data_IF_331105584648
#
_entry.id   IF_331105584648
#
_cell.length_a   1.000
_cell.length_b   1.000
_cell.length_c   1.000
_cell.angle_alpha   90.00
_cell.angle_beta   90.00
_cell.angle_gamma   90.00
#
_symmetry.space_group_name_H-M   'P 1'
#
loop_
_entity.id
_entity.type
_entity.pdbx_description
1 polymer ?
#
# COMPACT_ATOMS: atom_id res chain seq x y z
N UNK A 1 -8.03 -14.79 -5.31
CA UNK A 1 -7.70 -14.20 -3.75
C UNK A 1 -8.18 -13.03 -4.44
N UNK A 2 -9.16 -12.24 -3.93
CA UNK A 2 -10.02 -11.05 -4.09
C UNK A 2 -9.07 -10.29 -3.65
N UNK A 3 -9.03 -8.73 -4.07
CA UNK A 3 -8.43 -7.63 -3.56
C UNK A 3 -8.58 -7.25 -2.10
N UNK A 4 -10.10 -7.61 -1.90
CA UNK A 4 -10.55 -7.09 -0.41
C UNK A 4 -10.31 -7.84 0.35
N UNK A 5 -9.98 -8.96 0.14
CA UNK A 5 -9.31 -10.56 1.32
C UNK A 5 -8.40 -9.52 1.53
N UNK A 6 -7.28 -9.54 0.81
CA UNK A 6 -5.60 -8.93 0.75
C UNK A 6 -5.60 -7.81 1.87
N UNK A 7 -6.21 -6.71 1.34
CA UNK A 7 -6.49 -5.43 1.80
C UNK A 7 -7.37 -5.71 3.49
N UNK A 8 -8.54 -6.43 3.47
CA UNK A 8 -8.70 -6.84 5.19
C UNK A 8 -7.28 -7.34 6.25
N UNK A 9 -6.46 -8.41 5.29
CA UNK A 9 -5.56 -9.28 6.11
C UNK A 9 -4.33 -8.33 6.42
N UNK A 10 -4.01 -6.81 5.61
CA UNK A 10 -3.45 -6.00 5.85
C UNK A 10 -3.42 -4.92 6.70
N UNK A 11 -4.68 -4.57 6.58
CA UNK A 11 -5.68 -3.30 8.07
C UNK A 11 -5.48 -4.31 8.92
N UNK A 12 -5.65 -5.68 9.43
CA UNK A 12 -5.43 -6.28 10.36
C UNK A 12 -3.98 -6.48 10.78
N UNK A 13 -2.97 -6.44 10.40
CA UNK A 13 -1.54 -6.44 10.29
C UNK A 13 -0.82 -4.94 10.48
N UNK A 14 -2.09 -4.03 10.55
CA UNK A 14 -1.59 -2.63 11.20
C UNK A 14 -0.67 -1.71 9.85
N UNK A 15 -1.56 -2.01 8.71
CA UNK A 15 -1.04 -1.12 7.29
C UNK A 15 -2.63 -0.91 7.04
N UNK A 16 -2.87 0.42 7.76
CA UNK A 16 -4.22 1.34 7.63
C UNK A 16 -4.19 2.32 6.83
N UNK A 17 -3.00 2.91 6.12
CA UNK A 17 -3.04 4.01 5.04
C UNK A 17 -2.86 3.68 3.58
N UNK A 18 -4.36 3.96 3.79
CA UNK A 18 -4.34 3.46 1.67
C UNK A 18 -3.25 4.45 0.92
N UNK A 19 -2.55 4.08 0.22
CA UNK A 19 -1.59 5.17 -0.66
C UNK A 19 -2.19 4.62 -2.39
N UNK A 20 -1.90 6.29 -2.64
CA UNK A 20 -1.92 6.17 -4.42
C UNK A 20 -0.69 6.14 -4.86
N UNK A 21 -0.13 5.30 -5.66
CA UNK A 21 1.34 5.37 -6.08
C UNK A 21 1.23 6.50 -7.08
N UNK A 22 1.78 7.58 -7.24
CA UNK A 22 1.98 8.12 -8.54
C UNK A 22 3.51 8.57 -8.75
N UNK A 23 3.99 8.23 -9.74
CA UNK A 23 5.32 7.98 -10.02
C UNK A 23 6.20 6.98 -9.25
N UNK A 24 7.18 8.44 -8.14
CA UNK A 24 8.09 7.74 -6.97
C UNK A 24 7.46 8.66 -5.95
N UNK A 25 6.29 8.74 -5.82
CA UNK A 25 5.40 9.15 -4.69
C UNK A 25 4.29 8.29 -4.24
N UNK A 26 4.27 8.28 -2.95
CA UNK A 26 2.62 7.57 -2.12
C UNK A 26 2.38 8.85 -1.88
N UNK A 27 0.69 8.99 -2.27
CA UNK A 27 -0.01 9.92 -1.79
C UNK A 27 -1.12 9.65 -1.20
N UNK A 28 -1.70 9.99 -0.14
CA UNK A 28 -2.47 9.37 1.04
C UNK A 28 -4.11 10.43 0.96
N UNK A 29 -5.01 9.97 0.39
CA UNK A 29 -6.49 10.59 0.16
C UNK A 29 -6.88 10.92 1.23
N UNK A 30 -6.78 10.68 2.27
CA UNK A 30 -7.00 10.95 3.88
C UNK A 30 -6.26 12.23 4.40
N UNK A 31 -4.88 12.72 3.94
CA UNK A 31 -4.61 13.56 4.54
C UNK A 31 -3.71 14.87 3.70
N UNK A 32 -4.27 14.81 2.07
CA UNK A 32 -3.24 15.38 1.23
C UNK A 32 -1.97 15.49 1.65
N UNK A 33 -1.08 14.56 1.81
CA UNK A 33 0.50 14.72 2.70
C UNK A 33 0.59 13.43 0.93
N UNK A 34 2.13 14.05 0.65
CA UNK A 34 2.46 13.51 -0.47
C UNK A 34 4.06 13.33 0.01
N UNK A 35 4.82 12.00 0.09
CA UNK A 35 5.51 11.28 0.63
C UNK A 35 5.89 10.59 -0.96
N UNK A 36 7.91 10.73 -0.53
CA UNK A 36 8.64 10.17 -1.48
C UNK A 36 8.72 8.28 -1.02
N UNK A 37 8.27 7.84 -1.88
CA UNK A 37 8.61 6.11 -2.06
C UNK A 37 9.59 5.69 -1.60
N UNK A 38 10.88 6.21 -1.33
CA UNK A 38 12.00 5.55 -1.25
C UNK A 38 12.34 6.44 0.12
N UNK A 39 11.18 6.74 0.95
CA UNK A 39 11.26 6.72 1.76
C UNK A 39 10.58 5.68 2.73
N UNK A 40 10.07 4.31 1.92
CA UNK A 40 9.29 3.23 2.76
C UNK A 40 10.37 2.28 2.49
N UNK A 41 10.32 1.20 3.18
CA UNK A 41 10.61 -0.40 2.85
C UNK A 41 9.15 -1.19 2.72
N UNK A 42 9.82 -1.85 1.59
CA UNK A 42 8.33 -2.90 1.61
C UNK A 42 8.78 -3.78 2.34
N UNK A 43 7.65 -3.80 2.88
CA UNK A 43 7.47 -5.02 4.58
C UNK A 43 6.83 -6.23 3.57
N UNK A 44 5.99 -6.25 2.40
CA UNK A 44 5.29 -7.46 2.08
C UNK A 44 4.98 -7.34 0.33
N UNK A 45 4.95 -7.54 -0.62
CA UNK A 45 4.12 -7.94 -1.66
C UNK A 45 3.75 -9.46 -1.91
N UNK A 46 1.81 -8.87 -2.07
CA UNK A 46 0.72 -9.96 -2.27
C UNK A 46 0.14 -9.38 -3.54
N UNK A 47 0.05 -10.89 -4.29
CA UNK A 47 -0.83 -10.83 -5.58
C UNK A 47 -2.62 -10.86 -5.24
N UNK A 48 -3.29 -10.10 -6.14
CA UNK A 48 -4.42 -10.72 -6.38
C UNK A 48 -4.92 -10.55 -7.59
N UNK A 49 -6.20 -11.53 -7.62
CA UNK A 49 -6.96 -11.19 -9.17
C UNK A 49 -7.89 -10.43 -9.42
N UNK A 50 -8.16 -9.30 -10.16
CA UNK A 50 -9.20 -8.40 -10.43
C UNK A 50 -9.58 -8.39 -11.59
N UNK A 51 -10.82 -8.50 -12.47
CA UNK A 51 -10.92 -9.14 -13.48
C UNK A 51 -10.35 -9.88 -14.54
N UNK A 52 -9.83 -10.94 -13.64
CA UNK A 52 -9.05 -11.91 -14.36
C UNK A 52 -7.32 -11.75 -14.98
N UNK A 53 -6.95 -10.83 -14.30
CA UNK A 53 -5.56 -9.65 -14.14
C UNK A 53 -5.25 -9.76 -13.17
N UNK A 54 -4.04 -10.73 -13.17
CA UNK A 54 -3.05 -10.04 -11.57
C UNK A 54 -2.31 -9.20 -11.76
N UNK A 55 -3.01 -8.34 -10.64
CA UNK A 55 -1.99 -7.52 -10.35
C UNK A 55 -1.30 -7.94 -8.56
N UNK A 56 -0.72 -6.59 -8.25
CA UNK A 56 -0.20 -6.58 -6.85
C UNK A 56 -0.61 -5.77 -5.77
N UNK A 57 -0.41 -5.87 -4.98
CA UNK A 57 -0.39 -4.87 -3.69
C UNK A 57 1.47 -5.17 -2.38
N UNK A 58 2.01 -3.59 -2.76
CA UNK A 58 2.42 -3.70 -1.56
C UNK A 58 2.32 -3.58 -0.45
N UNK A 59 2.53 -3.61 0.67
CA UNK A 59 2.57 -3.15 1.94
C UNK A 59 3.71 -2.55 2.61
N UNK A 60 3.71 -1.15 2.90
CA UNK A 60 4.61 -0.25 3.32
C UNK A 60 5.01 -0.01 4.55
N UNK A 61 6.31 0.40 5.02
CA UNK A 61 6.05 1.30 6.23
C UNK A 61 7.42 2.36 6.23
N UNK A 62 7.72 3.30 6.48
CA UNK A 62 7.87 4.16 7.21
C UNK A 62 8.46 4.57 8.54
N UNK A 63 9.80 4.52 8.90
CA UNK A 63 10.16 4.88 10.03
C UNK A 63 10.00 6.06 10.24
N UNK A 64 10.72 6.89 9.22
CA UNK A 64 11.02 8.44 9.69
C UNK A 64 9.89 9.28 10.03
N UNK A 65 8.15 8.73 9.39
CA UNK A 65 7.28 9.29 9.47
C UNK A 65 6.32 8.70 10.11
N UNK A 66 6.59 7.14 10.78
CA UNK A 66 5.85 6.20 11.41
C UNK A 66 4.87 5.91 11.13
N UNK A 67 4.28 5.37 9.96
CA UNK A 67 3.45 5.39 9.10
C UNK A 67 3.44 4.14 7.95
N UNK A 68 2.32 3.08 8.31
CA UNK A 68 2.31 1.78 7.70
C UNK A 68 1.10 1.97 6.56
N UNK A 69 1.47 1.30 5.36
CA UNK A 69 0.30 1.21 4.58
C UNK A 69 0.27 0.80 3.40
N UNK A 70 -0.69 0.47 2.48
CA UNK A 70 0.11 0.16 1.52
C UNK A 70 -0.79 0.51 0.02
N UNK A 71 -0.24 -0.05 -1.25
CA UNK A 71 -0.49 0.24 -2.51
C UNK A 71 -0.40 -0.49 -3.65
N UNK A 72 -1.18 -0.27 -4.80
CA UNK A 72 -1.68 -1.00 -5.96
C UNK A 72 -0.24 -0.87 -6.98
N UNK A 73 0.13 -1.72 -7.33
CA UNK A 73 1.63 -1.89 -8.13
C UNK A 73 0.83 -2.75 -9.42
#
# INVERSE_FOLDING_TARGET
>A
MEKESVVERLIEAGYTTNFTLDKDCLYCSNTCNTYMLTSFDVDQETGFTEDGVIKKIRAVSSQEYGIKGYYLF
#
